data_IF_507054256581
#
_entry.id   IF_507054256581
#
_cell.length_a   1.000
_cell.length_b   1.000
_cell.length_c   1.000
_cell.angle_alpha   90.00
_cell.angle_beta   90.00
_cell.angle_gamma   90.00
#
_symmetry.space_group_name_H-M   'P 1'
#
loop_
_entity.id
_entity.type
_entity.pdbx_description
1 polymer ?
#
# COMPACT_ATOMS: atom_id res chain seq x y z
N UNK A 1 7.58 7.88 5.38
CA UNK A 1 6.00 7.84 4.50
C UNK A 1 4.82 7.80 4.92
N UNK A 2 3.76 8.44 4.11
CA UNK A 2 2.33 8.38 4.34
C UNK A 2 1.98 6.78 3.21
N UNK A 3 0.59 7.09 2.76
CA UNK A 3 0.27 6.12 2.06
C UNK A 3 0.65 6.30 0.52
N UNK A 4 0.94 5.15 0.06
CA UNK A 4 1.46 5.32 -1.61
C UNK A 4 0.27 5.15 -2.44
N UNK A 5 0.59 6.10 -3.77
CA UNK A 5 -0.23 5.98 -4.32
C UNK A 5 0.05 5.03 -5.64
N UNK A 6 -0.49 3.69 -6.13
CA UNK A 6 -0.75 3.14 -6.85
C UNK A 6 -0.65 2.83 -8.33
N UNK A 7 -0.59 3.63 -9.35
CA UNK A 7 -1.10 4.58 -10.46
C UNK A 7 -1.22 3.66 -11.45
N UNK A 8 -2.59 3.66 -12.15
CA UNK A 8 -2.77 2.13 -12.64
C UNK A 8 -2.94 0.38 -12.20
N UNK A 9 -3.00 0.58 -11.12
CA UNK A 9 -3.54 -0.77 -10.44
C UNK A 9 -4.94 -0.65 -9.61
N UNK A 10 -5.94 -1.10 -10.38
CA UNK A 10 -7.46 -1.15 -9.62
C UNK A 10 -6.34 -1.89 -8.29
N UNK A 11 -8.09 -1.12 -7.22
CA UNK A 11 -7.55 -2.14 -5.79
C UNK A 11 -8.46 -3.21 -5.97
N UNK A 12 -9.37 -3.26 -6.78
CA UNK A 12 -10.06 -4.48 -7.11
C UNK A 12 -9.55 -5.52 -8.11
N UNK A 13 -8.24 -5.53 -8.71
CA UNK A 13 -7.28 -6.73 -9.48
C UNK A 13 -6.32 -6.73 -8.38
N UNK A 14 -5.83 -6.17 -6.77
CA UNK A 14 -4.99 -6.70 -6.09
C UNK A 14 -5.81 -7.96 -4.99
N UNK A 15 -4.70 -8.83 -5.21
CA UNK A 15 -5.09 -9.87 -4.24
C UNK A 15 -4.35 -10.09 -3.02
N UNK A 16 -3.42 -9.54 -2.75
CA UNK A 16 -2.52 -9.67 -1.58
C UNK A 16 -1.21 -8.31 -2.10
N UNK A 17 -1.23 -7.46 -1.03
CA UNK A 17 0.31 -6.97 -0.87
C UNK A 17 0.85 -7.09 0.60
N UNK A 18 2.56 -7.25 -0.10
CA UNK A 18 3.46 -7.58 1.07
C UNK A 18 4.50 -7.24 1.01
N UNK A 19 5.26 -6.63 2.15
CA UNK A 19 6.73 -6.44 1.95
C UNK A 19 7.59 -7.65 1.50
N UNK A 20 8.66 -7.57 0.55
CA UNK A 20 8.97 -8.60 -0.22
C UNK A 20 10.04 -9.08 0.66
N UNK A 21 10.66 -8.61 2.00
CA UNK A 21 12.10 -8.08 2.92
C UNK A 21 11.65 -9.47 4.08
N UNK A 22 10.44 -9.32 4.72
CA UNK A 22 9.82 -10.09 5.95
C UNK A 22 8.42 -10.88 5.22
N UNK A 23 7.51 -10.58 3.98
CA UNK A 23 6.33 -11.00 3.80
C UNK A 23 4.98 -10.81 5.26
N UNK A 24 5.00 -9.34 5.47
CA UNK A 24 4.69 -8.62 6.68
C UNK A 24 3.82 -8.15 5.51
N UNK A 25 1.96 -8.01 6.19
CA UNK A 25 0.76 -7.79 5.04
C UNK A 25 1.14 -6.42 4.85
N UNK A 26 0.90 -5.53 3.57
CA UNK A 26 1.07 -4.36 3.43
C UNK A 26 -0.66 -4.16 2.91
N UNK A 27 -1.78 -3.11 4.04
CA UNK A 27 -3.10 -2.96 3.71
C UNK A 27 -3.34 -1.79 2.66
N UNK A 28 -4.76 -2.05 1.58
CA UNK A 28 -5.22 -0.71 0.83
C UNK A 28 -5.62 -0.11 2.07
N UNK A 29 -5.58 0.96 1.69
CA UNK A 29 -5.68 2.50 2.24
C UNK A 29 -6.98 2.84 2.14
N UNK A 30 -7.59 3.03 3.39
CA UNK A 30 -9.08 3.47 3.09
C UNK A 30 -9.37 4.35 4.11
N UNK A 31 -8.04 5.65 4.65
CA UNK A 31 -8.20 6.91 5.16
C UNK A 31 -9.46 7.71 4.97
N UNK A 32 -9.81 8.59 5.28
CA UNK A 32 -10.61 10.14 4.92
C UNK A 32 -9.97 10.93 3.91
N UNK A 33 -8.30 10.88 3.95
CA UNK A 33 -7.26 10.99 2.60
C UNK A 33 -7.29 10.45 1.28
N UNK A 34 -7.33 9.24 1.45
CA UNK A 34 -7.28 9.06 0.14
C UNK A 34 -8.36 8.34 -0.55
N UNK A 35 -9.61 8.28 0.51
CA UNK A 35 -11.07 7.86 0.11
C UNK A 35 -11.26 9.35 -0.93
N UNK A 36 -10.68 10.48 -0.79
CA UNK A 36 -10.87 11.84 -1.26
C UNK A 36 -10.25 11.46 -3.15
N UNK A 37 -9.74 10.27 -3.45
CA UNK A 37 -9.20 10.23 -4.92
C UNK A 37 -9.60 9.04 -4.95
N UNK A 38 -11.17 9.01 -5.53
CA UNK A 38 -11.86 7.57 -6.24
C UNK A 38 -11.43 6.78 -7.52
N UNK A 39 -11.26 5.73 -7.32
CA UNK A 39 -10.40 4.90 -8.26
C UNK A 39 -9.03 4.92 -8.52
N UNK A 40 -8.10 5.60 -7.67
CA UNK A 40 -6.65 4.92 -7.17
C UNK A 40 -6.57 4.35 -5.89
N UNK A 41 -5.66 2.91 -6.39
CA UNK A 41 -5.15 2.25 -4.83
C UNK A 41 -4.07 2.68 -4.54
N UNK A 42 -4.46 2.64 -2.69
CA UNK A 42 -2.96 3.27 -2.25
C UNK A 42 -2.69 2.60 -1.28
N UNK A 43 -1.24 1.65 -1.12
CA UNK A 43 -0.71 0.95 0.20
C UNK A 43 -0.58 1.87 1.04
N UNK A 44 -0.85 1.06 2.32
CA UNK A 44 -1.20 2.03 4.04
C UNK A 44 0.72 0.96 4.55
N UNK A 45 1.43 1.77 4.45
CA UNK A 45 2.37 1.11 5.42
C UNK A 45 2.89 0.81 7.14
N UNK A 46 1.70 1.44 7.91
CA UNK A 46 1.54 1.29 9.06
C UNK A 46 -0.05 1.26 9.90
N UNK A 47 -0.77 0.92 11.46
CA UNK A 47 -1.48 0.57 11.36
C UNK A 47 -2.87 1.36 11.03
N UNK A 48 -2.50 3.21 11.76
CA UNK A 48 -3.00 3.95 11.19
C UNK A 48 -2.75 4.24 9.63
N UNK A 49 -4.09 4.34 9.08
CA UNK A 49 -3.79 5.03 7.73
C UNK A 49 -3.04 6.39 7.03
N UNK A 50 -3.82 7.06 8.33
CA UNK A 50 -3.21 8.44 7.62
C UNK A 50 -1.38 9.33 8.37
N UNK A 51 -1.04 8.23 9.05
CA UNK A 51 0.04 9.10 9.56
C UNK A 51 1.39 8.15 8.83
N UNK A 52 2.58 8.85 9.17
CA UNK A 52 3.89 8.77 8.14
C UNK A 52 4.66 7.50 9.02
N UNK A 53 5.15 6.76 8.62
CA UNK A 53 5.93 5.51 8.87
C UNK A 53 7.04 5.47 8.44
N UNK A 54 8.12 5.20 8.90
CA UNK A 54 9.29 4.95 8.23
C UNK A 54 9.27 3.53 7.48
N UNK A 55 10.20 3.83 6.13
CA UNK A 55 10.59 2.52 5.30
C UNK A 55 11.36 1.42 6.20
N UNK A 56 10.36 0.00 6.16
CA UNK A 56 11.13 -0.91 6.51
C UNK A 56 12.62 -1.52 6.11
N UNK A 57 12.72 -1.24 5.12
CA UNK A 57 14.42 -1.61 4.07
C UNK A 57 14.74 -0.01 4.28
N UNK A 58 16.17 0.75 4.24
CA UNK A 58 17.04 1.77 4.28
C UNK A 58 17.88 1.36 3.19
N UNK A 59 17.81 0.90 2.25
CA UNK A 59 18.08 0.76 0.79
C UNK A 59 16.79 0.73 0.10
N UNK A 60 16.03 -0.01 0.03
CA UNK A 60 14.97 -0.42 -0.78
C UNK A 60 13.90 -1.32 -0.27
N UNK A 61 12.51 -0.54 0.22
CA UNK A 61 11.59 -1.31 0.39
C UNK A 61 10.59 -1.74 -0.52
N UNK A 62 10.68 -2.99 -0.54
CA UNK A 62 9.86 -3.29 -1.81
C UNK A 62 8.24 -3.77 -1.58
N UNK A 63 7.35 -3.54 -2.12
CA UNK A 63 5.84 -4.21 -1.61
C UNK A 63 5.95 -5.10 -3.33
N UNK A 64 5.84 -6.75 -3.00
CA UNK A 64 5.21 -8.12 -3.90
C UNK A 64 3.54 -7.17 -4.03
N UNK A 65 2.87 -6.80 -5.17
CA UNK A 65 1.72 -7.05 -5.43
C UNK A 65 1.16 -8.29 -6.38
N UNK A 66 0.54 -8.96 -5.90
CA UNK A 66 -0.45 -10.10 -6.41
C UNK A 66 -1.21 -9.67 -6.87
N UNK A 67 -2.12 -9.95 -8.13
CA UNK A 67 -2.80 -9.96 -8.64
C UNK A 67 -3.61 -10.48 -8.66
N UNK A 68 -5.12 -10.52 -9.35
CA UNK A 68 -6.24 -11.67 -9.08
C UNK A 68 -6.02 -11.04 -11.13
N UNK A 69 -6.49 -13.18 -11.20
CA UNK A 69 -6.40 -13.46 -12.68
C UNK A 69 -7.61 -12.89 -13.05
#
# INVERSE_FOLDING_TARGET
>A
IGPLALLGISKENVKRMSFLHDGSEVKISESWTTNAYKGICFAQFGEVPHFTYPLPDLIDSVIKIELRE
#
